data_IF_761054825037
#
_entry.id   IF_761054825037
#
_cell.length_a   1.000
_cell.length_b   1.000
_cell.length_c   1.000
_cell.angle_alpha   90.00
_cell.angle_beta   90.00
_cell.angle_gamma   90.00
#
_symmetry.space_group_name_H-M   'P 1'
#
loop_
_entity.id
_entity.type
_entity.pdbx_description
1 polymer ?
#
# COMPACT_ATOMS: atom_id res chain seq x y z
N UNK A 1 6.35 -17.51 -42.73
CA UNK A 1 5.38 -16.81 -42.28
C UNK A 1 4.80 -16.39 -41.22
N UNK A 2 5.54 -15.99 -40.11
CA UNK A 2 5.16 -15.57 -38.79
C UNK A 2 3.84 -15.24 -38.74
N UNK A 3 2.69 -15.82 -37.83
CA UNK A 3 2.01 -15.33 -37.35
C UNK A 3 1.61 -15.00 -35.68
N UNK A 4 1.26 -13.80 -35.82
CA UNK A 4 1.18 -13.10 -34.43
C UNK A 4 0.09 -13.31 -33.58
N UNK A 5 -0.01 -13.01 -32.45
CA UNK A 5 -1.01 -12.62 -31.67
C UNK A 5 -1.65 -14.34 -30.40
N UNK A 6 -0.46 -14.15 -29.84
CA UNK A 6 -0.75 -15.08 -28.01
C UNK A 6 -1.18 -13.75 -27.47
N UNK A 7 -2.43 -13.20 -27.39
CA UNK A 7 -3.01 -12.47 -26.00
C UNK A 7 -3.10 -13.67 -25.61
N UNK A 8 -2.36 -13.26 -24.19
CA UNK A 8 -2.77 -13.93 -22.62
C UNK A 8 -4.19 -13.86 -22.23
N UNK A 9 -5.70 -14.73 -22.75
CA UNK A 9 -6.23 -14.54 -22.41
C UNK A 9 -6.36 -14.74 -21.12
N UNK A 10 -6.49 -14.05 -20.15
CA UNK A 10 -6.71 -14.32 -18.43
C UNK A 10 -7.68 -15.50 -17.92
N UNK A 11 -7.73 -16.53 -17.88
CA UNK A 11 -8.63 -17.48 -17.05
C UNK A 11 -9.59 -16.78 -16.57
N UNK A 12 -10.67 -17.33 -17.13
CA UNK A 12 -11.88 -16.44 -16.55
C UNK A 12 -12.45 -16.77 -14.87
N UNK A 13 -11.33 -18.19 -14.76
CA UNK A 13 -11.78 -18.16 -12.91
C UNK A 13 -10.93 -17.23 -12.30
N UNK A 14 -9.79 -16.48 -12.48
CA UNK A 14 -8.97 -15.77 -12.84
C UNK A 14 -9.60 -14.02 -12.25
N UNK A 15 -10.21 -14.07 -13.10
CA UNK A 15 -11.10 -12.58 -12.86
C UNK A 15 -12.44 -12.92 -11.80
N UNK A 16 -12.90 -13.71 -11.99
CA UNK A 16 -13.94 -13.79 -10.62
C UNK A 16 -13.39 -13.83 -9.30
N UNK A 17 -12.12 -14.59 -9.19
CA UNK A 17 -11.46 -14.15 -7.59
C UNK A 17 -10.38 -13.25 -7.52
N UNK A 18 -10.33 -12.30 -8.27
CA UNK A 18 -9.60 -10.94 -8.04
C UNK A 18 -10.19 -10.11 -7.19
N UNK A 19 -9.97 -9.68 -5.87
CA UNK A 19 -10.23 -8.36 -5.49
C UNK A 19 -9.73 -7.01 -6.02
N UNK A 20 -10.39 -6.08 -6.62
CA UNK A 20 -10.64 -4.81 -7.16
C UNK A 20 -10.60 -3.63 -5.83
N UNK A 21 -9.69 -2.94 -5.75
CA UNK A 21 -9.43 -2.44 -4.11
C UNK A 21 -9.18 -0.62 -4.85
N UNK A 22 -10.40 -0.07 -4.90
CA UNK A 22 -10.13 1.73 -5.17
C UNK A 22 -10.08 2.27 -4.30
N UNK A 23 -9.08 2.62 -3.81
CA UNK A 23 -8.46 3.45 -2.99
C UNK A 23 -7.76 4.83 -3.62
N UNK A 24 -8.68 5.88 -3.36
CA UNK A 24 -8.46 7.36 -4.09
C UNK A 24 -8.12 8.06 -3.14
N UNK A 25 -7.33 7.93 -2.18
CA UNK A 25 -6.38 8.18 -1.55
C UNK A 25 -5.17 9.40 -1.93
N UNK A 26 -5.27 10.47 -2.04
CA UNK A 26 -4.47 11.81 -2.54
C UNK A 26 -3.75 12.35 -1.15
N UNK A 27 -3.88 12.33 0.22
CA UNK A 27 -3.21 12.81 1.01
C UNK A 27 -1.75 12.79 1.54
N UNK A 28 -1.20 11.18 0.76
CA UNK A 28 -0.13 10.87 0.80
C UNK A 28 1.20 11.72 -0.03
N UNK A 29 0.27 12.55 -1.36
CA UNK A 29 1.27 13.22 -2.12
C UNK A 29 1.50 14.55 -1.30
N UNK A 30 2.59 15.04 -0.94
CA UNK A 30 2.79 16.04 -0.22
C UNK A 30 2.87 17.12 -0.91
N UNK A 31 2.25 18.29 -0.14
CA UNK A 31 1.69 19.94 -0.64
C UNK A 31 2.93 20.56 -1.27
N UNK A 32 4.37 20.58 -0.87
CA UNK A 32 5.20 21.05 -1.29
C UNK A 32 5.84 20.58 -2.83
N UNK A 33 6.01 19.31 -2.86
CA UNK A 33 6.03 18.86 -4.18
C UNK A 33 5.23 18.97 -5.45
N UNK A 34 3.53 18.92 -5.00
CA UNK A 34 2.39 19.24 -5.65
C UNK A 34 2.75 20.39 -6.31
N UNK A 35 2.78 21.48 -5.32
CA UNK A 35 2.28 23.13 -5.63
C UNK A 35 3.94 23.41 -6.18
N UNK A 36 4.63 22.37 -6.64
CA UNK A 36 6.04 22.72 -7.57
C UNK A 36 6.16 22.55 -8.67
N UNK A 37 5.20 21.37 -9.01
CA UNK A 37 4.95 20.49 -10.03
C UNK A 37 3.66 20.81 -10.90
N UNK A 38 2.38 21.26 -9.88
CA UNK A 38 1.18 22.11 -10.99
C UNK A 38 1.16 23.34 -10.24
N UNK A 39 2.08 24.58 -10.70
CA UNK A 39 1.82 25.74 -9.59
C UNK A 39 1.03 26.58 -10.69
N UNK A 40 -0.06 26.05 -11.54
CA UNK A 40 -1.14 26.87 -12.45
C UNK A 40 -2.17 26.33 -11.78
N UNK A 41 -2.29 25.42 -10.91
CA UNK A 41 -3.91 24.64 -10.10
C UNK A 41 -3.50 25.20 -8.72
N UNK A 42 -4.92 25.31 -8.25
CA UNK A 42 -5.12 25.60 -6.74
C UNK A 42 -4.74 24.40 -6.12
N UNK A 43 -3.21 24.54 -5.17
CA UNK A 43 -3.08 23.12 -4.65
C UNK A 43 -4.03 21.92 -3.89
N UNK A 44 -4.99 22.86 -3.31
CA UNK A 44 -6.32 22.03 -2.98
C UNK A 44 -6.86 21.19 -3.99
N UNK A 45 -7.06 21.33 -5.44
CA UNK A 45 -7.72 20.88 -6.47
C UNK A 45 -6.30 19.95 -6.82
N UNK A 46 -5.11 20.79 -7.21
CA UNK A 46 -3.71 20.10 -7.64
C UNK A 46 -3.98 18.40 -7.35
N UNK A 47 -3.65 18.24 -5.58
CA UNK A 47 -3.78 16.73 -4.83
C UNK A 47 -4.94 16.41 -5.47
N UNK A 48 -5.53 16.54 -5.35
CA UNK A 48 -6.98 15.97 -5.34
C UNK A 48 -7.49 15.36 -6.92
N UNK A 49 -6.00 15.74 -7.80
CA UNK A 49 -6.03 14.85 -8.61
C UNK A 49 -5.42 13.33 -8.98
N UNK A 50 -5.15 13.18 -8.01
CA UNK A 50 -4.74 11.99 -7.54
C UNK A 50 -5.89 10.51 -7.35
N UNK A 51 -7.00 11.80 -6.38
CA UNK A 51 -8.34 10.87 -6.22
C UNK A 51 -9.14 10.67 -7.89
N UNK A 52 -9.09 11.39 -8.43
CA UNK A 52 -9.68 11.27 -9.38
C UNK A 52 -8.76 10.96 -10.39
N UNK A 53 -7.48 10.18 -10.44
CA UNK A 53 -6.81 9.44 -11.54
C UNK A 53 -7.06 8.18 -11.03
N UNK A 54 -7.45 7.62 -9.64
CA UNK A 54 -7.90 6.51 -9.23
C UNK A 54 -9.39 6.03 -10.12
N UNK A 55 -10.17 7.29 -10.19
CA UNK A 55 -11.52 6.57 -11.07
C UNK A 55 -11.04 6.78 -12.07
N UNK A 56 -10.22 7.12 -12.73
CA UNK A 56 -10.28 7.74 -14.59
C UNK A 56 -9.45 5.86 -14.58
N UNK A 57 -8.69 5.36 -13.75
CA UNK A 57 -8.36 4.06 -13.82
C UNK A 57 -9.07 2.84 -13.55
N UNK A 58 -10.49 3.50 -12.80
CA UNK A 58 -11.17 2.30 -12.28
C UNK A 58 -12.06 2.90 -14.11
N UNK A 59 -12.34 3.50 -14.78
CA UNK A 59 -13.44 3.62 -15.64
C UNK A 59 -12.91 2.93 -17.04
N UNK A 60 -11.48 3.04 -17.06
CA UNK A 60 -10.47 2.56 -18.13
C UNK A 60 -10.20 1.00 -18.18
N UNK A 61 -10.44 0.37 -17.16
CA UNK A 61 -10.35 -1.20 -16.98
C UNK A 61 -11.30 -2.02 -17.73
N UNK A 62 -11.50 -3.13 -18.01
CA UNK A 62 -12.25 -3.51 -18.18
C UNK A 62 -13.02 -4.05 -16.97
N UNK A 63 -14.80 -4.18 -17.64
CA UNK A 63 -15.61 -5.04 -16.23
C UNK A 63 -14.93 -6.42 -15.51
N UNK A 64 -14.55 -6.50 -14.64
CA UNK A 64 -14.48 -8.00 -13.77
C UNK A 64 -15.34 -8.39 -13.30
N UNK A 65 -15.53 -9.72 -12.94
CA UNK A 65 -16.49 -10.62 -12.70
C UNK A 65 -16.17 -10.60 -10.38
N UNK A 66 -15.05 -10.09 -10.41
CA UNK A 66 -14.74 -10.59 -8.93
C UNK A 66 -14.74 -9.00 -7.89
N UNK A 67 -15.07 -9.08 -6.77
CA UNK A 67 -15.39 -8.00 -5.57
C UNK A 67 -14.45 -6.74 -6.08
N UNK A 68 -15.66 -6.02 -5.99
CA UNK A 68 -15.21 -4.54 -5.72
C UNK A 68 -15.24 -4.18 -4.81
N UNK A 69 -14.53 -3.03 -3.90
CA UNK A 69 -14.52 -2.72 -2.75
C UNK A 69 -13.33 -1.21 -2.64
N UNK A 70 -13.99 -0.29 -2.31
CA UNK A 70 -13.72 1.55 -2.34
C UNK A 70 -13.28 1.52 -1.07
N UNK A 71 -11.62 1.99 -0.70
CA UNK A 71 -11.56 2.53 0.53
C UNK A 71 -11.86 3.76 1.23
N UNK A 72 -12.90 3.87 2.08
CA UNK A 72 -13.20 5.13 2.45
C UNK A 72 -11.68 6.23 2.54
N UNK A 73 -11.72 7.11 1.95
CA UNK A 73 -10.64 8.25 2.37
C UNK A 73 -11.48 9.45 2.58
N UNK A 74 -10.67 9.93 3.88
CA UNK A 74 -11.33 11.33 4.41
C UNK A 74 -11.31 12.69 3.42
N UNK A 75 -12.05 13.41 3.65
CA UNK A 75 -11.99 14.59 1.95
C UNK A 75 -11.34 15.95 3.07
N UNK A 76 -11.09 16.08 4.10
CA UNK A 76 -10.68 16.70 4.35
C UNK A 76 -8.44 16.31 4.81
N UNK A 77 -8.12 17.43 4.62
CA UNK A 77 -6.54 16.94 4.97
C UNK A 77 -6.39 18.04 6.40
N UNK A 78 -5.05 17.30 7.08
CA UNK A 78 -4.14 18.03 8.07
C UNK A 78 -2.66 18.16 7.96
N UNK A 79 -2.07 19.40 8.48
CA UNK A 79 -0.96 20.09 8.57
C UNK A 79 -0.06 18.07 9.16
N UNK A 80 1.51 18.58 9.17
CA UNK A 80 2.06 17.83 8.94
C UNK A 80 2.57 17.42 10.92
N UNK A 81 2.59 16.38 11.35
CA UNK A 81 2.38 15.48 12.71
C UNK A 81 3.50 14.43 12.40
N UNK A 82 4.60 14.57 13.38
CA UNK A 82 5.27 13.56 13.00
C UNK A 82 6.09 13.11 12.01
N UNK A 83 6.58 14.23 10.95
CA UNK A 83 7.23 13.93 10.23
C UNK A 83 6.00 13.63 8.48
N UNK A 84 4.74 13.78 9.00
CA UNK A 84 3.89 13.19 7.83
C UNK A 84 2.97 13.96 8.10
N UNK A 85 2.25 15.05 6.66
CA UNK A 85 1.39 15.14 6.21
C UNK A 85 0.10 14.35 6.88
N UNK A 86 -0.95 14.94 7.12
CA UNK A 86 -2.56 14.37 7.06
C UNK A 86 -2.60 12.95 7.25
N UNK A 87 -1.72 12.75 8.74
CA UNK A 87 -1.27 11.85 9.32
C UNK A 87 -2.32 11.07 10.41
N UNK A 88 -3.52 11.86 10.69
CA UNK A 88 -4.27 10.78 11.21
C UNK A 88 -5.43 10.26 10.03
N UNK A 89 -5.23 11.12 8.43
CA UNK A 89 -6.74 10.68 7.62
C UNK A 89 -5.69 9.27 6.75
N UNK A 90 -4.19 9.49 7.11
CA UNK A 90 -3.93 8.10 6.26
C UNK A 90 -3.87 7.36 7.17
N UNK A 91 -3.73 6.83 9.00
CA UNK A 91 -4.15 6.43 9.42
C UNK A 91 -5.43 5.65 9.56
N UNK A 92 -6.62 6.23 9.21
CA UNK A 92 -7.81 5.97 9.11
C UNK A 92 -8.02 5.40 7.82
N UNK A 93 -7.27 6.13 7.03
CA UNK A 93 -7.07 5.23 5.36
C UNK A 93 -6.50 3.67 5.22
N UNK A 94 -6.06 3.34 6.14
CA UNK A 94 -4.97 3.00 6.57
C UNK A 94 -6.00 1.70 7.37
N UNK A 95 -6.64 1.45 7.90
CA UNK A 95 -7.62 0.68 9.42
C UNK A 95 -8.18 0.44 8.40
N UNK A 96 -9.03 1.27 7.17
CA UNK A 96 -10.29 0.80 6.68
C UNK A 96 -9.43 0.09 5.38
N UNK A 97 -8.51 0.04 4.90
CA UNK A 97 -8.22 -0.90 4.08
C UNK A 97 -7.99 -2.33 4.66
N UNK A 98 -7.28 -2.13 5.71
CA UNK A 98 -7.21 -3.23 6.34
C UNK A 98 -8.94 -4.46 6.51
N UNK A 99 -9.15 -3.53 6.93
CA UNK A 99 -10.82 -3.63 7.87
C UNK A 99 -11.51 -4.81 6.08
N UNK A 100 -11.24 -3.71 5.04
CA UNK A 100 -11.51 -4.78 3.44
C UNK A 100 -10.82 -6.14 3.49
N UNK A 101 -9.54 -5.61 3.56
CA UNK A 101 -9.17 -6.80 3.23
C UNK A 101 -9.06 -8.04 4.07
N UNK A 102 -9.34 -7.96 5.37
CA UNK A 102 -9.86 -8.89 6.31
C UNK A 102 -11.18 -9.84 5.66
N UNK A 103 -11.61 -9.41 4.89
CA UNK A 103 -13.08 -9.90 5.27
C UNK A 103 -12.97 -10.39 3.45
N UNK A 104 -11.85 -10.35 2.64
CA UNK A 104 -11.45 -10.97 1.19
C UNK A 104 -10.26 -11.46 1.96
N UNK A 105 -9.68 -12.34 2.63
CA UNK A 105 -8.66 -12.76 2.95
C UNK A 105 -8.35 -13.89 2.09
N UNK A 106 -9.45 -14.58 1.40
CA UNK A 106 -9.61 -15.99 0.52
C UNK A 106 -9.15 -15.38 -1.29
N UNK A 107 -9.23 -13.89 -1.29
CA UNK A 107 -9.45 -13.68 -2.29
C UNK A 107 -7.49 -13.88 -3.34
N UNK A 108 -7.24 -14.99 -4.00
CA UNK A 108 -6.10 -14.78 -4.47
C UNK A 108 -4.85 -14.16 -5.01
N UNK A 109 -5.61 -13.00 -5.56
CA UNK A 109 -5.12 -11.73 -5.74
C UNK A 109 -5.62 -10.02 -5.69
N UNK A 110 -4.94 -9.26 -5.41
CA UNK A 110 -5.61 -8.08 -4.98
C UNK A 110 -5.00 -7.12 -5.93
N UNK A 111 -6.11 -6.33 -6.88
CA UNK A 111 -5.61 -4.93 -7.86
C UNK A 111 -5.92 -3.78 -7.13
N UNK A 112 -5.48 -3.00 -6.81
CA UNK A 112 -5.17 -2.02 -6.39
C UNK A 112 -5.26 -0.51 -7.48
N UNK A 113 -6.00 0.02 -6.89
CA UNK A 113 -6.66 1.01 -8.11
C UNK A 113 -6.48 2.38 -7.25
N UNK A 114 -5.05 2.64 -7.46
CA UNK A 114 -4.59 4.26 -6.32
C UNK A 114 -4.85 5.54 -6.81
N UNK A 115 -4.29 6.13 -5.60
CA UNK A 115 -4.09 7.60 -6.00
C UNK A 115 -2.78 8.10 -6.12
N UNK A 116 -2.09 7.58 -5.00
CA UNK A 116 -0.31 7.41 -4.91
C UNK A 116 0.20 6.10 -4.60
N UNK A 117 1.45 6.21 -4.40
CA UNK A 117 2.29 4.91 -4.30
C UNK A 117 1.71 4.67 -2.73
N UNK A 118 1.73 5.03 -1.77
CA UNK A 118 1.10 4.04 -0.36
C UNK A 118 0.16 3.85 -0.05
N UNK A 119 -0.79 3.47 -1.40
CA UNK A 119 -2.05 3.08 -1.45
C UNK A 119 -2.07 1.20 -1.46
N UNK A 120 -0.29 1.20 -1.99
CA UNK A 120 0.63 0.12 -1.47
C UNK A 120 0.72 -0.94 -0.44
N UNK A 121 0.69 0.10 0.72
CA UNK A 121 1.46 -0.48 1.85
C UNK A 121 0.74 -1.69 2.62
N UNK A 122 -0.56 -1.28 2.49
CA UNK A 122 -1.60 -2.84 2.79
C UNK A 122 -1.52 -3.44 2.46
N UNK A 123 -2.12 -3.51 1.20
CA UNK A 123 -2.12 -4.90 -0.14
C UNK A 123 -0.55 -5.68 0.09
N UNK A 124 0.53 -4.84 -0.05
CA UNK A 124 1.94 -5.36 0.68
C UNK A 124 2.07 -6.03 1.55
N UNK A 125 1.62 -5.52 2.88
CA UNK A 125 1.57 -6.43 4.04
C UNK A 125 0.69 -7.43 4.26
N UNK A 126 -0.33 -7.18 3.68
CA UNK A 126 -1.15 -8.09 3.50
C UNK A 126 -0.77 -9.43 2.87
N UNK A 127 -0.27 -9.58 1.54
CA UNK A 127 0.14 -9.97 0.87
C UNK A 127 2.01 -11.11 1.56
N UNK A 128 2.51 -10.16 2.29
CA UNK A 128 2.99 -10.33 3.03
C UNK A 128 3.00 -11.48 4.18
N UNK A 129 1.73 -11.41 5.15
CA UNK A 129 0.91 -12.03 5.72
C UNK A 129 0.78 -13.55 5.30
N UNK A 130 0.29 -13.51 3.92
CA UNK A 130 -0.31 -14.63 3.66
C UNK A 130 1.16 -15.66 2.72
N UNK A 131 1.86 -14.88 1.95
CA UNK A 131 2.90 -15.61 1.64
C UNK A 131 4.26 -15.52 2.19
N UNK A 132 4.70 -14.72 3.12
CA UNK A 132 5.72 -15.09 4.08
C UNK A 132 6.97 -14.92 2.90
N UNK A 133 7.71 -15.84 3.86
CA UNK A 133 9.18 -15.63 2.81
C UNK A 133 9.34 -16.30 1.63
N UNK A 134 8.05 -16.31 0.88
CA UNK A 134 7.76 -17.26 -0.59
C UNK A 134 7.35 -15.57 -1.63
N UNK A 135 7.23 -14.69 -0.73
CA UNK A 135 6.89 -13.13 -1.02
C UNK A 135 8.09 -12.31 -2.08
N UNK A 136 7.95 -11.93 -3.16
CA UNK A 136 8.48 -10.96 -3.82
C UNK A 136 8.23 -9.96 -4.13
N UNK A 137 8.36 -8.61 -4.04
CA UNK A 137 8.16 -7.28 -4.33
C UNK A 137 9.25 -6.89 -5.65
N UNK A 138 8.17 -6.41 -6.54
CA UNK A 138 8.89 -5.89 -7.85
C UNK A 138 8.42 -4.04 -7.40
N UNK A 139 9.22 -3.16 -7.00
CA UNK A 139 8.87 -1.91 -7.15
C UNK A 139 9.13 -1.07 -8.43
N UNK A 140 8.31 -1.14 -9.24
CA UNK A 140 8.30 -0.28 -10.74
C UNK A 140 7.90 0.93 -10.21
N UNK A 141 9.34 2.13 -9.89
CA UNK A 141 8.79 3.51 -9.88
C UNK A 141 10.15 4.19 -10.10
N UNK A 142 9.91 5.43 -10.13
CA UNK A 142 11.34 6.65 -10.86
C UNK A 142 11.92 6.73 -9.07
N UNK A 143 11.19 6.91 -8.42
CA UNK A 143 11.55 6.66 -6.90
C UNK A 143 11.59 5.60 -6.21
N UNK A 144 12.79 5.44 -5.27
CA UNK A 144 12.63 4.29 -4.11
C UNK A 144 11.94 3.93 -2.98
N UNK A 145 10.82 4.78 -2.85
CA UNK A 145 10.23 5.44 -1.94
C UNK A 145 10.07 4.83 -0.38
N UNK A 146 11.78 5.21 -0.60
CA UNK A 146 12.44 4.62 0.84
C UNK A 146 12.63 5.45 1.75
N UNK A 147 11.44 6.99 1.82
CA UNK A 147 11.53 7.87 2.74
C UNK A 147 11.48 7.77 4.34
N UNK A 148 11.34 8.25 5.30
CA UNK A 148 11.51 8.02 6.62
C UNK A 148 10.61 9.43 7.18
N UNK A 149 10.44 9.69 8.18
CA UNK A 149 9.53 10.74 9.08
C UNK A 149 11.18 11.55 9.02
N UNK A 150 12.09 11.06 9.04
CA UNK A 150 13.48 12.19 9.22
C UNK A 150 13.97 12.51 8.20
N UNK A 151 13.87 11.64 7.04
CA UNK A 151 14.04 12.27 6.00
C UNK A 151 13.86 14.15 5.15
N UNK A 152 13.24 14.36 6.06
CA UNK A 152 12.64 16.05 6.08
C UNK A 152 11.72 16.13 4.64
N UNK A 153 11.05 15.25 3.95
CA UNK A 153 9.88 15.21 3.22
C UNK A 153 8.45 14.53 3.84
N UNK A 154 7.68 15.31 4.33
CA UNK A 154 6.31 14.70 5.17
C UNK A 154 5.45 14.18 4.24
N UNK A 155 5.75 13.99 2.97
CA UNK A 155 4.96 13.36 2.16
C UNK A 155 4.96 11.87 2.14
N UNK A 156 4.06 11.44 3.08
CA UNK A 156 4.01 9.63 3.19
C UNK A 156 3.84 8.99 1.74
N UNK A 157 3.62 9.14 0.38
CA UNK A 157 3.59 8.46 -0.84
C UNK A 157 5.07 7.57 -0.92
N UNK A 158 6.36 9.24 -0.46
CA UNK A 158 7.55 9.04 -0.30
C UNK A 158 8.29 7.53 0.51
N UNK A 159 7.48 7.11 1.34
CA UNK A 159 7.53 6.20 2.55
C UNK A 159 6.96 4.87 2.37
N UNK A 160 6.31 4.62 0.95
CA UNK A 160 5.79 3.20 0.72
C UNK A 160 6.58 2.60 1.05
N UNK A 161 7.58 2.04 0.56
CA UNK A 161 8.68 0.68 0.43
C UNK A 161 9.63 0.70 1.71
N UNK A 162 9.73 2.13 2.43
CA UNK A 162 10.17 2.24 3.94
C UNK A 162 9.03 1.43 4.58
N UNK A 163 8.09 1.70 4.51
CA UNK A 163 6.85 1.09 5.62
C UNK A 163 6.29 -0.38 5.22
N UNK A 164 6.69 -0.55 3.79
CA UNK A 164 6.24 -2.38 3.73
C UNK A 164 7.50 -2.97 4.31
N UNK A 165 8.81 -2.46 4.36
CA UNK A 165 9.94 -3.12 5.05
C UNK A 165 9.95 -2.79 6.53
N UNK A 166 8.79 -2.57 7.26
CA UNK A 166 8.82 -1.84 8.69
C UNK A 166 9.92 -0.84 9.16
N UNK A 167 10.03 -0.26 8.49
CA UNK A 167 10.68 1.11 8.88
C UNK A 167 10.06 2.47 8.75
N UNK A 168 9.97 3.43 9.41
CA UNK A 168 9.26 4.59 9.74
C UNK A 168 8.33 4.42 10.91
N UNK A 169 6.96 5.62 10.91
CA UNK A 169 6.64 5.89 11.90
C UNK A 169 6.03 4.68 12.63
N UNK A 170 6.36 4.67 14.32
CA UNK A 170 5.78 3.50 14.91
C UNK A 170 4.27 2.83 14.54
N UNK A 171 3.40 4.16 14.91
CA UNK A 171 2.35 4.02 14.71
C UNK A 171 1.58 3.32 13.65
N UNK A 172 1.86 3.94 12.52
CA UNK A 172 1.42 3.17 11.19
C UNK A 172 2.21 1.72 11.24
N UNK A 173 3.51 1.35 11.32
CA UNK A 173 3.84 0.25 11.66
C UNK A 173 3.46 -0.80 12.44
N UNK A 174 3.29 -0.32 13.65
CA UNK A 174 1.99 -1.07 14.39
C UNK A 174 0.33 -1.93 13.52
N UNK A 175 0.16 -0.60 12.98
CA UNK A 175 -1.10 -1.08 12.24
C UNK A 175 -1.16 -2.32 11.49
N UNK A 176 0.31 -2.40 10.67
CA UNK A 176 0.60 -3.37 9.58
C UNK A 176 1.00 -4.71 10.25
N UNK A 177 -0.55 -5.95 9.44
CA UNK A 177 0.10 -6.84 9.94
C UNK A 177 0.96 -7.68 9.69
N UNK A 178 1.91 -7.62 9.02
CA UNK A 178 2.90 -8.11 8.91
C UNK A 178 4.18 -7.30 7.65
N UNK A 179 5.48 -6.82 8.42
CA UNK A 179 6.41 -6.42 7.73
C UNK A 179 7.02 -7.43 6.84
N UNK A 180 7.42 -6.83 5.44
CA UNK A 180 7.63 -7.69 4.76
C UNK A 180 9.16 -7.42 4.57
N UNK A 181 9.75 -8.37 5.06
CA UNK A 181 11.46 -9.17 5.05
C UNK A 181 12.07 -9.64 4.44
N UNK A 182 13.07 -9.36 2.90
CA UNK A 182 13.57 -9.88 2.01
C UNK A 182 14.68 -10.92 2.72
N UNK A 183 14.64 -11.72 1.79
CA UNK A 183 15.92 -12.85 3.01
C UNK A 183 17.27 -12.02 2.15
N UNK A 184 18.15 -12.05 3.49
CA UNK A 184 19.81 -11.65 2.46
C UNK A 184 19.31 -9.74 3.15
N UNK A 185 18.09 -9.15 3.01
CA UNK A 185 18.44 -7.31 2.87
C UNK A 185 19.20 -6.85 3.56
N UNK A 186 20.75 -6.47 3.35
CA UNK A 186 21.36 -6.12 4.49
C UNK A 186 21.48 -4.44 5.31
N UNK A 187 19.81 -3.63 5.44
CA UNK A 187 19.41 -2.97 6.36
C UNK A 187 19.34 -3.17 7.75
N UNK A 188 20.03 -2.00 8.33
CA UNK A 188 19.85 -2.27 9.80
C UNK A 188 18.69 -1.49 10.41
N UNK A 189 17.97 -2.75 11.58
CA UNK A 189 17.01 -2.57 12.26
C UNK A 189 15.35 -3.92 11.53
N UNK A 190 15.79 -4.14 10.16
CA UNK A 190 15.08 -5.37 10.08
C UNK A 190 15.29 -6.51 10.43
N UNK A 191 15.15 -6.44 11.81
CA UNK A 191 15.53 -8.17 12.52
C UNK A 191 13.77 -8.78 12.32
N UNK A 192 13.99 -10.02 11.62
CA UNK A 192 13.19 -11.24 11.73
C UNK A 192 12.57 -11.26 13.56
N UNK A 193 11.41 -10.67 13.60
CA UNK A 193 11.23 -11.27 15.17
C UNK A 193 10.96 -12.77 15.02
N UNK A 194 11.83 -13.83 15.64
CA UNK A 194 11.77 -15.46 16.18
C UNK A 194 10.92 -15.13 17.43
N UNK A 195 9.69 -15.30 17.33
CA UNK A 195 8.95 -15.73 17.89
C UNK A 195 9.51 -17.28 18.75
N UNK A 196 10.27 -17.29 19.86
CA UNK A 196 10.95 -18.57 20.84
C UNK A 196 9.27 -19.16 21.36
N UNK A 197 9.82 -20.25 21.30
CA UNK A 197 8.38 -21.30 21.82
C UNK A 197 8.95 -21.13 23.40
N UNK A 198 7.99 -20.80 24.13
CA UNK A 198 7.57 -20.79 25.67
C UNK A 198 7.99 -22.32 25.97
N UNK A 199 8.80 -22.43 26.75
CA UNK A 199 9.32 -23.91 27.47
C UNK A 199 7.84 -24.47 27.87
N UNK A 200 7.15 -25.21 27.82
CA UNK A 200 6.11 -26.26 28.43
C UNK A 200 7.04 -26.76 29.72
N UNK A 201 6.56 -26.22 30.62
CA UNK A 201 7.02 -26.98 32.32
C UNK A 201 6.39 -28.60 32.20
N UNK A 202 6.99 -29.15 32.14
CA UNK A 202 6.76 -30.81 32.38
C UNK A 202 7.46 -31.05 34.11
N UNK A 203 6.58 -30.72 35.46
CA UNK A 203 6.81 -30.87 36.44
C UNK A 203 6.24 -32.28 36.53
N UNK A 204 6.79 -33.16 37.03
CA UNK A 204 6.28 -35.03 37.27
C UNK A 204 8.10 -35.80 37.46
N UNK A 205 8.53 -35.88 38.99
CA UNK A 205 8.20 -36.90 39.51
C UNK A 205 8.78 -36.65 41.05
#
# INVERSE_FOLDING_TARGET
MKSADARHETDPQEQTSTLRLIWPQWQGAGQEMVGQLLPEAPLDRARRGYALGARFLEAMLPEHDGPTEVVPVPQEESGSTGGIESREQILASLDAAQEILSRHGDAPRILTLGGECSVSVVPFTELARRHGEDLAVVWIDAHPDVDTPETGYDGYHAMAVSAIVGQGDPEILDRLRRRWIPRGWPWPGCTTASRTPSPTSTSGV
#
